data_IF_165618015555
#
_entry.id   IF_165618015555
#
_cell.length_a   1.000
_cell.length_b   1.000
_cell.length_c   1.000
_cell.angle_alpha   90.00
_cell.angle_beta   90.00
_cell.angle_gamma   90.00
#
_symmetry.space_group_name_H-M   'P 1'
#
loop_
_entity.id
_entity.type
_entity.pdbx_description
1 polymer ?
#
# COMPACT_ATOMS: atom_id res chain seq x y z
N UNK A 1 5.94 7.90 2.94
CA UNK A 1 4.45 7.71 3.91
C UNK A 1 4.47 7.04 5.06
N UNK A 2 3.67 8.09 5.95
CA UNK A 2 3.57 7.57 7.60
C UNK A 2 2.56 7.45 7.97
N UNK A 3 2.09 5.78 8.66
CA UNK A 3 1.10 5.49 9.46
C UNK A 3 1.37 6.04 10.56
N UNK A 4 0.63 6.67 11.39
CA UNK A 4 1.15 7.63 12.39
C UNK A 4 0.06 7.18 13.90
N UNK A 5 -0.67 6.69 13.80
CA UNK A 5 -1.90 6.00 14.53
C UNK A 5 -2.12 5.01 14.26
N UNK A 6 -2.24 4.07 15.56
CA UNK A 6 -2.81 2.56 15.31
C UNK A 6 -4.49 2.35 14.46
N UNK A 7 -4.77 3.70 13.52
CA UNK A 7 -5.82 3.52 13.41
C UNK A 7 -5.78 3.75 12.28
N UNK A 8 -4.45 4.24 11.54
CA UNK A 8 -4.14 4.21 9.81
C UNK A 8 -4.05 2.99 9.39
N UNK A 9 -4.18 2.78 8.15
CA UNK A 9 -3.48 1.53 7.17
C UNK A 9 -3.47 1.96 5.91
N UNK A 10 -2.52 1.64 4.98
CA UNK A 10 -2.39 1.64 3.88
C UNK A 10 -2.97 0.38 3.34
N UNK A 11 -4.66 0.88 2.14
CA UNK A 11 -5.12 -0.41 1.11
C UNK A 11 -4.81 -0.01 0.36
N UNK A 12 -5.22 -1.20 -0.12
CA UNK A 12 -4.94 -1.56 -2.04
C UNK A 12 -6.82 -2.17 -2.50
N UNK A 13 -7.10 -1.57 -3.48
CA UNK A 13 -8.40 -1.30 -3.84
C UNK A 13 -8.36 -1.29 -5.50
N UNK A 14 -9.31 -2.49 -6.33
CA UNK A 14 -9.23 -2.51 -7.57
C UNK A 14 -10.49 -1.89 -8.27
N UNK A 15 -10.47 -1.29 -9.52
CA UNK A 15 -11.42 -0.35 -9.40
C UNK A 15 -12.88 -0.87 -10.40
N UNK A 16 -12.07 -2.69 -10.52
CA UNK A 16 -13.14 -3.23 -11.12
C UNK A 16 -12.91 -4.64 -10.28
N UNK A 17 -13.96 -5.34 -10.98
CA UNK A 17 -13.98 -7.21 -10.60
C UNK A 17 -13.16 -7.79 -11.49
N UNK A 18 -12.03 -8.42 -10.97
CA UNK A 18 -11.18 -9.76 -11.83
C UNK A 18 -11.67 -10.58 -12.57
N UNK A 19 -11.28 -10.74 -13.52
CA UNK A 19 -11.52 -11.50 -14.72
C UNK A 19 -11.09 -13.10 -14.42
N UNK A 20 -10.08 -13.29 -13.50
CA UNK A 20 -9.55 -14.57 -13.37
C UNK A 20 -8.58 -14.83 -12.08
N UNK A 21 -7.98 -13.82 -11.47
CA UNK A 21 -7.42 -13.61 -10.77
C UNK A 21 -6.97 -12.27 -9.54
N UNK A 22 -6.93 -12.05 -8.94
CA UNK A 22 -6.54 -10.70 -8.14
C UNK A 22 -4.85 -10.03 -8.76
N UNK A 23 -4.48 -9.35 -7.76
CA UNK A 23 -2.99 -8.23 -8.39
C UNK A 23 -2.52 -9.03 -7.09
N UNK A 24 -0.65 -9.40 -6.89
CA UNK A 24 0.27 -9.61 -5.70
C UNK A 24 0.61 -8.02 -5.73
N UNK A 25 0.84 -8.35 -4.09
CA UNK A 25 1.50 -6.85 -3.85
C UNK A 25 2.19 -7.50 -2.32
N UNK A 26 3.28 -6.62 -2.60
CA UNK A 26 4.51 -6.16 -1.82
C UNK A 26 4.53 -4.96 -1.15
N UNK A 27 4.35 -4.99 0.13
CA UNK A 27 4.48 -3.82 0.73
C UNK A 27 5.66 -3.81 1.82
N UNK A 28 6.77 -2.94 1.43
CA UNK A 28 7.63 -2.56 2.30
C UNK A 28 7.73 -1.48 3.25
N UNK A 29 7.84 -1.85 4.52
CA UNK A 29 7.65 -0.79 5.38
C UNK A 29 9.03 -1.02 6.63
N UNK A 30 9.25 0.04 7.72
CA UNK A 30 9.79 -0.08 8.46
C UNK A 30 9.21 1.15 10.12
N UNK A 31 9.00 0.12 10.97
CA UNK A 31 8.44 0.64 12.59
C UNK A 31 9.47 1.70 12.96
N UNK A 32 9.38 2.60 13.21
CA UNK A 32 10.01 3.28 14.69
C UNK A 32 9.07 3.50 15.86
N UNK A 33 10.20 3.42 16.95
CA UNK A 33 9.63 4.05 18.14
C UNK A 33 11.01 4.93 18.75
N UNK A 34 10.34 5.23 19.97
CA UNK A 34 11.58 6.15 20.26
C UNK A 34 12.72 5.93 19.97
N UNK A 35 13.14 4.49 20.76
CA UNK A 35 14.28 3.76 20.74
C UNK A 35 14.82 3.11 19.54
N UNK A 36 14.12 2.81 18.26
CA UNK A 36 14.23 1.42 17.81
C UNK A 36 13.84 1.35 16.28
N UNK A 37 14.44 0.72 15.22
CA UNK A 37 13.83 0.85 14.06
C UNK A 37 13.80 -0.73 13.68
N UNK A 38 12.33 -1.22 13.01
CA UNK A 38 12.23 -2.80 12.48
C UNK A 38 11.92 -2.52 11.27
N UNK A 39 12.68 -2.95 10.52
CA UNK A 39 11.33 -3.47 8.59
C UNK A 39 11.19 -4.20 9.36
N UNK A 40 10.14 -4.40 7.93
CA UNK A 40 9.52 -5.51 7.51
C UNK A 40 9.00 -5.29 6.07
N UNK A 41 8.05 -6.12 5.70
CA UNK A 41 6.95 -6.49 4.54
C UNK A 41 5.86 -7.31 4.74
N UNK A 42 4.92 -6.93 3.87
CA UNK A 42 3.92 -7.99 4.03
C UNK A 42 3.89 -8.26 2.34
N UNK A 43 3.01 -9.66 2.16
CA UNK A 43 2.65 -10.20 0.87
C UNK A 43 1.50 -10.31 0.89
N UNK A 44 0.42 -9.76 0.32
CA UNK A 44 -1.24 -9.79 0.09
C UNK A 44 -1.49 -9.88 -1.16
N UNK A 45 -2.85 -10.05 -1.62
CA UNK A 45 -3.56 -10.08 -3.00
C UNK A 45 -4.79 -8.80 -2.68
N UNK A 46 -4.97 -9.01 -3.90
CA UNK A 46 -5.96 -7.43 -3.53
C UNK A 46 -7.42 -8.47 -3.87
N UNK A 47 -8.59 -7.95 -3.58
CA UNK A 47 -9.83 -8.63 -3.33
C UNK A 47 -10.99 -8.06 -4.04
N UNK A 48 -10.51 -7.93 -5.35
CA UNK A 48 -11.62 -7.04 -6.15
C UNK A 48 -11.71 -6.00 -5.59
N UNK A 49 -13.06 -5.56 -6.15
CA UNK A 49 -13.52 -3.68 -5.62
C UNK A 49 -13.30 -4.00 -3.89
N UNK A 50 -13.12 -4.76 -3.16
CA UNK A 50 -13.22 -5.39 -1.88
C UNK A 50 -11.54 -4.61 -1.23
N UNK A 51 -11.37 -3.39 -0.41
CA UNK A 51 -10.47 -3.10 0.14
C UNK A 51 -9.25 -3.26 0.86
N UNK A 52 -8.02 -4.30 0.72
CA UNK A 52 -7.37 -4.93 1.33
C UNK A 52 -6.60 -4.08 2.26
N UNK A 53 -5.80 -4.57 3.46
CA UNK A 53 -4.77 -3.30 4.15
C UNK A 53 -3.02 -4.18 2.92
N UNK A 54 -2.61 -3.39 2.61
CA UNK A 54 -1.33 -3.49 1.88
C UNK A 54 -0.39 -3.52 2.84
N UNK A 55 -0.43 -2.37 3.99
CA UNK A 55 0.41 -2.48 5.47
C UNK A 55 -0.72 -1.97 6.39
N UNK A 56 -0.94 -2.79 7.32
CA UNK A 56 -1.75 -2.55 8.97
C UNK A 56 -1.60 -1.61 9.14
N UNK A 57 -1.80 -0.99 10.12
CA UNK A 57 -2.04 0.11 11.13
C UNK A 57 -0.68 -0.44 11.97
N UNK A 58 0.22 0.69 12.40
CA UNK A 58 1.38 0.46 13.30
C UNK A 58 0.42 0.07 14.60
N UNK A 59 1.46 -0.21 15.59
CA UNK A 59 1.05 -0.54 17.13
C UNK A 59 1.04 0.50 17.75
N UNK A 60 0.82 0.97 19.25
CA UNK A 60 0.53 2.09 19.44
C UNK A 60 2.18 2.36 19.99
N UNK A 61 2.47 3.36 19.96
CA UNK A 61 3.71 4.05 20.24
C UNK A 61 4.87 4.17 19.01
N UNK A 62 4.23 3.78 18.20
CA UNK A 62 4.62 3.37 17.23
C UNK A 62 4.22 3.84 15.55
N UNK A 63 5.36 4.34 14.87
CA UNK A 63 5.13 4.91 13.48
C UNK A 63 5.69 3.93 12.40
N UNK A 64 4.71 3.63 11.21
CA UNK A 64 5.03 2.90 10.32
C UNK A 64 5.32 3.48 9.04
N UNK A 65 6.75 3.58 8.46
CA UNK A 65 7.05 4.26 7.55
C UNK A 65 6.89 3.27 5.81
N UNK A 66 5.75 3.44 5.19
CA UNK A 66 5.83 2.67 4.26
C UNK A 66 6.96 3.02 2.86
N UNK A 67 7.71 2.52 2.76
CA UNK A 67 8.88 2.72 1.83
C UNK A 67 8.39 2.27 0.60
N UNK A 68 7.67 0.89 0.25
CA UNK A 68 7.35 0.70 -1.32
C UNK A 68 6.05 0.11 -1.89
N UNK A 69 5.69 0.05 -2.26
CA UNK A 69 4.39 -0.76 -2.92
C UNK A 69 4.74 -1.23 -4.11
N UNK A 70 4.79 -2.48 -4.11
CA UNK A 70 4.90 -3.18 -5.79
C UNK A 70 3.25 -4.33 -5.92
N UNK A 71 2.73 -3.55 -7.12
CA UNK A 71 1.84 -4.14 -7.13
C UNK A 71 1.98 -5.21 -8.68
N UNK A 72 1.69 -6.25 -8.72
CA UNK A 72 2.07 -7.14 -10.23
C UNK A 72 0.67 -7.88 -10.51
N UNK A 73 0.08 -6.73 -11.82
CA UNK A 73 -1.19 -7.99 -12.11
C UNK A 73 -1.30 -9.26 -12.66
N UNK A 74 -1.64 -10.03 -12.15
CA UNK A 74 -1.50 -11.33 -12.76
C UNK A 74 -3.03 -11.82 -13.46
N UNK A 75 -4.08 -10.89 -13.17
CA UNK A 75 -4.91 -11.15 -14.65
C UNK A 75 -4.70 -11.06 -15.84
N UNK A 76 -5.67 -11.37 -16.36
CA UNK A 76 -5.94 -11.43 -18.00
C UNK A 76 -6.46 -9.63 -18.72
N UNK A 77 -6.71 -9.03 -17.54
CA UNK A 77 -6.98 -7.96 -18.46
C UNK A 77 -6.50 -6.80 -17.14
N UNK A 78 -6.30 -5.27 -17.82
CA UNK A 78 -5.87 -4.38 -17.31
C UNK A 78 -7.07 -3.76 -15.88
N UNK A 79 -6.16 -3.55 -14.94
CA UNK A 79 -6.78 -3.01 -13.56
C UNK A 79 -6.84 -1.60 -13.29
N UNK A 80 -7.39 -1.11 -12.91
CA UNK A 80 -7.51 0.68 -12.16
C UNK A 80 -7.06 -0.10 -10.39
N UNK A 81 -5.44 0.23 -10.11
CA UNK A 81 -5.05 0.13 -8.93
C UNK A 81 -5.25 1.36 -8.50
N UNK A 82 -5.80 1.10 -6.75
CA UNK A 82 -6.26 2.45 -6.00
C UNK A 82 -5.47 1.95 -4.95
N UNK A 83 -4.60 3.42 -4.65
CA UNK A 83 -3.83 3.10 -3.18
C UNK A 83 -4.89 4.22 -2.04
N UNK A 84 -5.11 3.63 -0.65
CA UNK A 84 -5.63 4.73 0.06
C UNK A 84 -5.33 4.95 1.51
N UNK A 85 -5.61 5.74 2.15
CA UNK A 85 -5.26 5.23 3.50
C UNK A 85 -6.86 5.93 4.13
N UNK A 86 -6.68 4.46 5.14
CA UNK A 86 -8.58 4.34 6.15
C UNK A 86 -7.80 4.71 7.44
N UNK A 87 -8.14 5.87 7.78
CA UNK A 87 -8.39 6.11 8.83
C UNK A 87 -9.49 5.74 9.87
N UNK A 88 -9.63 4.41 10.63
CA UNK A 88 -10.92 4.80 11.61
C UNK A 88 -11.54 5.40 12.68
N UNK A 89 -10.47 5.90 13.01
CA UNK A 89 -10.82 7.19 14.24
C UNK A 89 -11.98 7.96 13.52
N UNK A 90 -13.01 8.39 14.39
CA UNK A 90 -13.54 9.56 14.19
C UNK A 90 -14.76 8.85 13.02
N UNK A 91 -15.12 7.55 13.28
CA UNK A 91 -16.10 6.99 12.42
C UNK A 91 -15.59 6.59 10.84
N UNK A 92 -14.37 6.46 10.25
CA UNK A 92 -13.89 6.17 9.92
C UNK A 92 -13.93 7.27 8.07
N UNK A 93 -12.60 7.49 7.61
CA UNK A 93 -12.56 8.06 6.21
C UNK A 93 -11.73 7.28 5.83
N UNK A 94 -11.54 7.62 4.44
CA UNK A 94 -10.80 6.74 2.84
C UNK A 94 -10.47 8.04 2.31
N UNK A 95 -9.10 8.11 2.49
CA UNK A 95 -7.90 9.04 1.44
C UNK A 95 -7.53 8.03 0.00
N UNK A 96 -8.07 8.90 -1.06
CA UNK A 96 -7.18 7.99 -2.53
C UNK A 96 -5.95 8.84 -2.59
N UNK A 97 -4.93 8.53 -2.89
CA UNK A 97 -3.87 9.79 -3.18
C UNK A 97 -2.97 9.15 -4.53
N UNK A 98 -3.15 7.67 -4.65
CA UNK A 98 -2.68 7.32 -5.92
C UNK A 98 -3.81 6.40 -6.98
N UNK A 99 -3.90 6.22 -8.11
CA UNK A 99 -4.77 5.93 -8.61
C UNK A 99 -3.15 5.60 -10.15
N UNK A 100 -3.56 4.14 -10.38
CA UNK A 100 -2.76 4.13 -11.81
C UNK A 100 -3.43 2.65 -12.33
N UNK A 101 -4.10 2.64 -13.85
CA UNK A 101 -4.20 1.44 -14.65
C UNK A 101 -3.07 0.25 -15.12
N UNK A 102 -2.50 -0.77 -14.98
CA UNK A 102 -1.52 -1.25 -14.69
C UNK A 102 -2.27 -2.73 -15.88
N UNK A 103 -1.37 -2.83 -16.74
CA UNK A 103 -1.88 -3.68 -18.00
C UNK A 103 -1.98 -4.99 -17.37
N UNK A 104 -2.45 -6.34 -17.99
CA UNK A 104 -2.37 -7.57 -17.80
C UNK A 104 -0.26 -7.98 -17.86
N UNK A 105 -0.54 -8.82 -16.50
CA UNK A 105 1.30 -8.90 -16.99
C UNK A 105 2.37 -7.95 -16.43
N UNK A 106 1.69 -6.90 -16.23
CA UNK A 106 2.48 -5.88 -15.77
C UNK A 106 2.73 -5.45 -14.24
N UNK A 107 4.00 -4.74 -13.82
CA UNK A 107 3.94 -4.18 -12.64
C UNK A 107 3.80 -2.77 -12.49
N UNK A 108 3.50 -1.97 -11.40
CA UNK A 108 3.54 -1.02 -10.93
C UNK A 108 4.25 -0.87 -9.37
N UNK A 109 5.24 0.22 -9.02
CA UNK A 109 5.86 0.68 -7.86
C UNK A 109 5.74 1.64 -7.81
N UNK A 110 5.24 1.87 -6.01
CA UNK A 110 4.93 3.27 -5.95
C UNK A 110 6.09 3.10 -4.47
N UNK A 111 6.44 4.34 -4.66
CA UNK A 111 7.66 4.55 -3.42
C UNK A 111 6.95 6.29 -3.06
N UNK A 112 6.39 6.17 -1.77
CA UNK A 112 6.42 7.68 -1.51
C UNK A 112 7.15 8.22 -0.53
N UNK A 113 7.94 7.40 0.21
CA UNK A 113 9.36 7.53 0.97
C UNK A 113 10.24 7.81 0.44
N UNK A 114 10.61 6.83 -0.76
CA UNK A 114 11.81 6.83 -1.39
C UNK A 114 12.28 7.85 -2.61
N UNK A 115 11.24 8.68 -3.01
CA UNK A 115 10.70 9.37 -4.19
C UNK A 115 12.51 10.23 -3.92
N UNK A 116 12.68 10.35 -2.75
CA UNK A 116 13.80 11.77 -2.75
C UNK A 116 14.97 10.77 -2.34
N UNK A 117 14.94 9.90 -1.84
CA UNK A 117 16.16 8.87 -2.00
C UNK A 117 17.06 8.29 -3.19
N UNK A 118 15.71 8.44 -4.14
CA UNK A 118 16.08 7.86 -5.12
C UNK A 118 17.21 9.56 -6.37
N UNK A 119 16.36 10.80 -5.97
CA UNK A 119 17.25 11.47 -6.01
C UNK A 119 18.92 12.22 -5.61
N UNK A 120 18.67 11.32 -4.58
CA UNK A 120 20.15 11.66 -4.18
C UNK A 120 21.14 10.47 -3.97
N UNK A 121 21.03 9.57 -4.96
CA UNK A 121 22.13 8.55 -5.44
C UNK A 121 22.29 8.83 -6.93
N UNK A 122 22.87 9.58 -6.82
CA UNK A 122 23.75 10.22 -8.23
C UNK A 122 24.60 8.82 -8.53
#
# INVERSE_FOLDING_TARGET
>A
MILDATTKSLEIVLGEAVASTNCDVIACWGDYTATTFTPGETGTVTNGTTAVAAAAAPAASTQRLVQEVTVFNADTIAHLVILQVHDTAGGGTVRVFRRRVVGPLEDWSYSPAGTSLAIRLP
#
